data_IF_768710772139
#
_entry.id   IF_768710772139
#
_cell.length_a   1.000
_cell.length_b   1.000
_cell.length_c   1.000
_cell.angle_alpha   90.00
_cell.angle_beta   90.00
_cell.angle_gamma   90.00
#
_symmetry.space_group_name_H-M   'P 1'
#
loop_
_entity.id
_entity.type
_entity.pdbx_description
1 polymer ?
#
# COMPACT_ATOMS: atom_id res chain seq x y z
N UNK A 1 -5.42 -5.46 6.68
CA UNK A 1 -6.54 -5.53 7.59
C UNK A 1 -7.28 -7.06 7.62
N UNK A 2 -7.08 -7.52 6.53
CA UNK A 2 -7.96 -8.96 6.54
C UNK A 2 -7.33 -9.84 7.82
N UNK A 3 -6.22 -9.81 7.82
CA UNK A 3 -5.28 -10.93 9.25
C UNK A 3 -5.87 -10.57 10.19
N UNK A 4 -6.16 -9.22 10.61
CA UNK A 4 -6.47 -8.54 11.76
C UNK A 4 -7.99 -8.71 11.95
N UNK A 5 -9.15 -9.05 10.82
CA UNK A 5 -10.44 -9.20 11.31
C UNK A 5 -10.73 -11.01 11.08
N UNK A 6 -9.78 -11.58 10.81
CA UNK A 6 -9.69 -12.76 10.32
C UNK A 6 -8.09 -13.56 9.98
N UNK A 7 -8.13 -14.05 11.44
CA UNK A 7 -6.43 -14.39 12.08
C UNK A 7 -6.75 -16.21 11.13
N UNK A 8 -7.80 -17.03 11.25
CA UNK A 8 -7.57 -18.07 10.71
C UNK A 8 -8.31 -18.39 9.43
N UNK A 9 -8.54 -17.03 8.44
CA UNK A 9 -9.24 -17.33 7.30
C UNK A 9 -10.10 -17.80 7.14
N UNK A 10 -11.36 -18.00 8.09
CA UNK A 10 -12.19 -18.55 7.90
C UNK A 10 -13.62 -17.60 8.27
N UNK A 11 -13.94 -16.98 8.81
CA UNK A 11 -14.49 -15.87 9.25
C UNK A 11 -14.80 -14.50 8.73
N UNK A 12 -13.81 -14.30 7.62
CA UNK A 12 -14.19 -13.23 6.69
C UNK A 12 -15.66 -12.62 6.12
N UNK A 13 -16.25 -11.57 6.84
CA UNK A 13 -17.58 -10.80 6.25
C UNK A 13 -16.64 -9.64 5.99
N UNK A 14 -16.36 -9.11 4.43
CA UNK A 14 -16.05 -8.07 3.73
C UNK A 14 -17.20 -7.03 4.15
N UNK A 15 -18.33 -7.16 4.12
CA UNK A 15 -19.18 -5.78 4.59
C UNK A 15 -18.92 -5.02 6.07
N UNK A 16 -18.88 -6.49 7.02
CA UNK A 16 -18.50 -5.53 7.98
C UNK A 16 -17.37 -5.05 8.45
N UNK A 17 -15.88 -5.47 8.01
CA UNK A 17 -14.83 -4.72 7.43
C UNK A 17 -14.69 -3.33 7.03
N UNK A 18 -15.46 -3.50 5.50
CA UNK A 18 -15.84 -2.40 4.89
C UNK A 18 -16.39 -1.05 5.40
N UNK A 19 -17.63 -1.87 6.29
CA UNK A 19 -18.20 -0.80 6.91
C UNK A 19 -17.00 -0.18 8.41
N UNK A 20 -16.81 -1.42 9.12
CA UNK A 20 -15.36 -0.63 10.13
C UNK A 20 -14.75 0.09 9.94
N UNK A 21 -13.94 -0.06 8.46
CA UNK A 21 -12.87 0.92 7.77
C UNK A 21 -13.46 2.37 7.43
N UNK A 22 -14.83 2.40 6.92
CA UNK A 22 -15.56 3.62 6.55
C UNK A 22 -15.95 4.61 7.86
N UNK A 23 -16.23 3.68 9.04
CA UNK A 23 -16.60 4.38 9.95
C UNK A 23 -15.48 4.73 10.12
N UNK A 24 -13.96 4.13 10.85
CA UNK A 24 -12.65 4.67 11.04
C UNK A 24 -12.65 6.24 10.82
N UNK A 25 -13.22 6.60 9.68
CA UNK A 25 -12.61 8.08 8.86
C UNK A 25 -12.24 7.87 7.91
N UNK A 26 -12.17 6.82 6.76
CA UNK A 26 -11.81 6.71 5.56
C UNK A 26 -12.88 6.93 4.58
N UNK A 27 -12.81 7.91 3.65
CA UNK A 27 -13.65 8.47 2.90
C UNK A 27 -13.78 7.58 1.77
N UNK A 28 -12.40 6.89 1.22
CA UNK A 28 -12.26 6.17 0.21
C UNK A 28 -11.44 4.75 0.61
N UNK A 29 -12.37 3.56 0.07
CA UNK A 29 -11.47 2.58 0.39
C UNK A 29 -11.14 1.79 -1.01
N UNK A 30 -10.40 1.74 -0.94
CA UNK A 30 -9.15 0.61 -1.47
C UNK A 30 -9.59 -0.98 -1.08
N UNK A 31 -10.25 -1.91 -2.12
CA UNK A 31 -10.88 -3.39 -2.02
C UNK A 31 -10.04 -3.87 -3.01
N UNK A 32 -9.24 -4.88 -2.59
CA UNK A 32 -8.10 -5.90 -3.64
C UNK A 32 -8.32 -7.58 -2.37
N UNK A 33 -8.61 -8.26 -3.51
CA UNK A 33 -8.36 -9.29 -2.69
C UNK A 33 -9.62 -9.46 -1.92
N UNK A 34 -10.68 -9.13 -1.79
CA UNK A 34 -11.55 -8.81 -0.91
C UNK A 34 -12.78 -9.81 -1.39
N UNK A 35 -12.63 -11.11 -0.74
CA UNK A 35 -13.38 -12.40 -0.77
C UNK A 35 -13.94 -12.40 0.70
N UNK A 36 -15.12 -12.70 0.81
CA UNK A 36 -15.70 -13.39 1.95
C UNK A 36 -16.17 -14.87 2.49
N UNK A 37 -15.73 -15.18 3.42
CA UNK A 37 -15.78 -16.45 3.58
C UNK A 37 -17.51 -17.13 3.34
N UNK A 38 -17.44 -17.94 2.31
CA UNK A 38 -18.95 -18.35 1.68
C UNK A 38 -19.20 -18.10 0.63
N UNK A 39 -18.83 -16.63 -0.28
CA UNK A 39 -18.62 -16.00 -1.12
C UNK A 39 -17.69 -16.84 -2.34
N UNK A 40 -18.39 -17.07 -3.58
CA UNK A 40 -17.72 -17.62 -4.88
C UNK A 40 -16.85 -16.70 -5.36
N UNK A 41 -16.72 -15.69 -5.28
CA UNK A 41 -15.80 -14.48 -5.94
C UNK A 41 -15.90 -13.02 -5.11
N UNK A 42 -14.94 -12.59 -6.10
CA UNK A 42 -14.84 -11.21 -5.55
C UNK A 42 -15.95 -10.02 -5.66
N UNK A 43 -16.35 -9.92 -7.18
CA UNK A 43 -17.57 -9.77 -7.69
C UNK A 43 -18.67 -9.87 -6.78
N UNK A 44 -19.62 -10.89 -6.39
CA UNK A 44 -20.34 -11.61 -5.53
C UNK A 44 -20.48 -10.50 -4.15
N UNK A 45 -18.74 -10.60 -3.78
CA UNK A 45 -18.53 -9.72 -2.51
C UNK A 45 -18.79 -8.29 -2.59
N UNK A 46 -18.24 -7.94 -3.54
CA UNK A 46 -18.23 -6.59 -4.10
C UNK A 46 -19.90 -6.37 -3.69
N UNK A 47 -20.77 -6.79 -4.51
CA UNK A 47 -22.21 -6.53 -4.62
C UNK A 47 -22.89 -6.44 -3.92
N UNK A 48 -22.14 -7.89 -2.58
CA UNK A 48 -23.26 -7.79 -1.33
C UNK A 48 -22.70 -6.77 -0.14
N UNK A 49 -21.66 -5.89 -0.35
CA UNK A 49 -20.98 -4.86 0.46
C UNK A 49 -22.06 -3.86 -0.12
N UNK A 50 -21.97 -3.47 -1.53
CA UNK A 50 -22.91 -2.41 -2.49
C UNK A 50 -23.90 -2.61 -1.29
N UNK A 51 -24.59 -3.15 -1.91
CA UNK A 51 -26.06 -3.47 -1.20
C UNK A 51 -26.16 -3.08 0.28
N UNK A 52 -26.01 -3.94 0.68
CA UNK A 52 -25.64 -3.45 2.49
C UNK A 52 -25.13 -1.98 2.74
N UNK A 53 -24.11 -1.11 2.27
CA UNK A 53 -24.12 0.24 2.29
C UNK A 53 -25.32 0.63 1.66
N UNK A 54 -25.94 0.66 0.82
CA UNK A 54 -27.12 1.27 0.07
C UNK A 54 -28.38 0.83 1.12
N UNK A 55 -28.10 -0.14 1.81
CA UNK A 55 -29.39 -0.27 2.56
C UNK A 55 -28.92 0.53 3.99
N UNK A 56 -28.09 0.46 4.56
CA UNK A 56 -27.40 1.33 5.77
C UNK A 56 -27.55 2.74 5.36
N UNK A 57 -27.15 3.20 4.20
CA UNK A 57 -27.41 4.74 4.10
C UNK A 57 -29.08 4.87 4.05
N UNK A 58 -29.75 4.12 3.61
CA UNK A 58 -31.28 4.70 4.00
C UNK A 58 -31.96 4.38 5.42
N UNK A 59 -31.83 3.43 6.44
CA UNK A 59 -32.07 2.87 7.18
C UNK A 59 -31.66 3.59 8.61
N UNK A 60 -30.37 4.35 8.32
CA UNK A 60 -29.20 4.61 9.72
C UNK A 60 -28.79 6.38 9.56
N UNK A 61 -29.48 7.12 10.07
CA UNK A 61 -29.26 8.90 9.35
C UNK A 61 -27.91 9.11 9.61
N UNK A 62 -27.64 8.64 11.11
CA UNK A 62 -26.08 8.80 10.84
C UNK A 62 -25.34 8.17 9.85
N UNK A 63 -25.38 6.99 9.45
CA UNK A 63 -24.33 6.65 8.37
C UNK A 63 -24.69 7.07 7.40
N UNK A 64 -25.67 7.71 7.13
CA UNK A 64 -26.37 8.49 5.65
C UNK A 64 -25.65 10.10 5.65
N UNK A 65 -25.07 10.73 6.84
CA UNK A 65 -24.64 11.72 6.97
C UNK A 65 -23.32 11.54 7.00
N UNK A 66 -22.41 10.70 7.38
CA UNK A 66 -21.56 10.51 6.94
C UNK A 66 -21.17 10.12 5.92
N UNK A 67 -21.36 9.09 5.33
CA UNK A 67 -21.51 9.52 3.83
C UNK A 67 -21.47 10.47 2.76
N UNK A 68 -22.74 11.15 3.24
CA UNK A 68 -22.76 12.71 2.37
C UNK A 68 -21.78 13.49 2.64
N UNK A 69 -20.73 13.42 3.88
CA UNK A 69 -19.95 14.27 4.52
C UNK A 69 -18.36 13.92 3.54
N UNK A 70 -18.54 12.75 3.17
CA UNK A 70 -17.36 11.98 2.37
C UNK A 70 -17.24 12.21 1.17
N UNK A 71 -18.95 12.16 0.36
CA UNK A 71 -18.96 12.39 -0.72
C UNK A 71 -18.53 14.03 -1.11
N UNK A 72 -19.10 14.70 -0.05
CA UNK A 72 -18.91 16.22 -0.25
C UNK A 72 -16.77 16.90 -0.20
N UNK A 73 -16.37 15.69 0.61
CA UNK A 73 -14.77 16.01 0.70
C UNK A 73 -14.35 15.28 -0.65
N UNK A 74 -14.77 14.19 -1.43
CA UNK A 74 -13.98 14.20 -2.15
C UNK A 74 -14.59 14.58 -3.56
N UNK A 75 -15.66 15.30 -4.23
CA UNK A 75 -16.30 16.04 -4.68
C UNK A 75 -15.41 17.52 -4.55
N UNK A 76 -15.14 18.17 -3.21
CA UNK A 76 -14.32 19.26 -2.94
C UNK A 76 -13.21 18.95 -3.71
N UNK A 77 -12.00 17.96 -3.67
CA UNK A 77 -10.82 17.82 -4.17
C UNK A 77 -11.11 17.72 -5.11
N UNK A 78 -12.01 16.33 -5.94
CA UNK A 78 -12.26 16.50 -7.56
C UNK A 78 -12.32 17.66 -8.01
N UNK A 79 -13.10 19.31 -7.69
CA UNK A 79 -13.26 20.15 -8.33
C UNK A 79 -11.76 20.89 -7.88
N UNK A 80 -11.49 20.95 -7.13
CA UNK A 80 -9.73 21.47 -7.03
C UNK A 80 -8.85 20.83 -8.09
N UNK A 81 -9.03 19.66 -8.35
CA UNK A 81 -7.96 18.76 -9.23
C UNK A 81 -8.30 19.27 -10.57
N UNK A 82 -9.84 19.50 -10.57
CA UNK A 82 -10.33 19.70 -12.49
C UNK A 82 -11.38 20.80 -12.06
N UNK A 83 -10.70 21.70 -12.56
CA UNK A 83 -11.53 23.00 -12.77
C UNK A 83 -12.95 22.76 -13.81
N UNK A 84 -12.41 22.21 -14.66
CA UNK A 84 -13.69 21.65 -15.81
C UNK A 84 -13.57 19.98 -15.70
N UNK A 85 -15.34 19.98 -15.89
CA UNK A 85 -15.45 18.55 -15.51
C UNK A 85 -15.59 17.98 -17.16
N UNK A 86 -14.64 17.52 -17.79
CA UNK A 86 -15.15 16.94 -19.45
C UNK A 86 -13.83 15.60 -19.07
N UNK A 87 -14.23 14.52 -19.75
CA UNK A 87 -13.95 13.58 -20.02
C UNK A 87 -12.42 13.35 -20.64
N UNK A 88 -11.65 14.38 -21.30
CA UNK A 88 -10.60 14.96 -21.69
C UNK A 88 -9.76 15.26 -20.43
N UNK A 89 -10.05 16.25 -19.31
CA UNK A 89 -9.95 16.43 -18.44
C UNK A 89 -9.27 15.72 -17.54
N UNK A 90 -10.48 14.32 -17.02
CA UNK A 90 -9.74 13.48 -16.11
C UNK A 90 -9.33 12.36 -16.77
N UNK A 91 -9.07 11.82 -17.89
CA UNK A 91 -8.64 11.12 -18.66
C UNK A 91 -6.64 11.47 -18.67
N UNK A 92 -6.23 10.27 -18.31
CA UNK A 92 -4.15 11.29 -18.14
C UNK A 92 -3.91 10.71 -20.03
N UNK A 93 -3.35 11.92 -20.21
CA UNK A 93 -2.74 12.18 -21.22
C UNK A 93 -1.47 11.11 -21.62
N UNK A 94 -1.19 10.74 -22.68
CA UNK A 94 -0.03 9.86 -22.86
C UNK A 94 1.79 10.83 -22.39
N UNK A 95 1.73 11.64 -22.19
CA UNK A 95 2.85 12.52 -21.15
C UNK A 95 2.87 12.24 -19.91
N UNK A 96 1.62 12.38 -19.68
CA UNK A 96 1.16 12.34 -18.15
C UNK A 96 1.68 10.59 -17.32
N UNK A 97 1.31 9.86 -18.81
CA UNK A 97 1.66 8.51 -18.44
C UNK A 97 2.51 7.88 -18.27
N UNK A 98 3.82 8.91 -19.48
CA UNK A 98 5.16 8.42 -19.65
C UNK A 98 6.11 9.49 -18.26
N UNK A 99 5.58 9.58 -17.25
CA UNK A 99 6.15 10.25 -16.37
C UNK A 99 5.35 9.57 -14.88
N UNK A 100 4.71 8.34 -15.18
CA UNK A 100 4.96 7.29 -14.27
C UNK A 100 6.13 6.60 -14.05
N UNK A 101 6.92 6.60 -12.46
CA UNK A 101 7.60 5.98 -12.39
C UNK A 101 9.29 6.65 -12.54
N UNK A 102 8.99 8.22 -13.17
CA UNK A 102 10.24 8.96 -13.42
C UNK A 102 10.47 9.35 -11.82
N UNK A 103 10.26 9.51 -10.68
CA UNK A 103 10.49 9.81 -9.89
C UNK A 103 11.45 9.31 -8.50
N UNK A 104 12.21 8.24 -9.29
CA UNK A 104 13.16 7.36 -8.78
C UNK A 104 14.38 8.06 -8.53
N UNK A 105 14.69 9.34 -8.71
CA UNK A 105 16.06 9.98 -7.96
C UNK A 105 15.28 10.92 -6.81
N UNK A 106 14.21 11.24 -6.80
CA UNK A 106 13.26 12.04 -5.64
C UNK A 106 13.51 11.00 -4.68
N UNK A 107 12.56 9.96 -4.83
CA UNK A 107 12.48 8.58 -4.00
C UNK A 107 14.10 7.99 -3.43
N UNK A 108 15.21 8.11 -4.20
CA UNK A 108 16.19 7.59 -3.55
C UNK A 108 16.51 8.87 -2.83
N UNK A 109 16.79 9.93 -3.19
CA UNK A 109 17.24 11.29 -2.05
C UNK A 109 16.10 11.36 -0.93
N UNK A 110 15.00 11.14 -0.85
CA UNK A 110 14.37 10.90 0.05
C UNK A 110 14.54 9.71 1.36
N UNK A 111 14.49 8.45 0.63
CA UNK A 111 15.14 7.20 1.57
C UNK A 111 16.58 7.81 2.10
N UNK A 112 17.90 7.82 1.25
CA UNK A 112 18.84 8.97 1.79
C UNK A 112 18.60 9.63 2.54
N UNK A 113 18.23 10.60 2.68
CA UNK A 113 17.51 11.74 3.97
C UNK A 113 16.91 10.73 5.26
N UNK A 114 15.94 9.82 4.84
CA UNK A 114 15.23 9.01 6.05
C UNK A 114 16.28 8.14 6.66
N UNK A 115 17.31 7.99 6.41
CA UNK A 115 18.77 6.46 6.32
C UNK A 115 18.70 7.16 7.57
N UNK A 116 18.60 6.24 9.08
CA UNK A 116 19.32 5.93 10.21
C UNK A 116 19.53 5.58 10.74
N UNK A 117 21.44 5.47 11.36
CA UNK A 117 22.70 4.24 11.91
C UNK A 117 21.67 3.98 12.88
N UNK A 118 21.43 2.92 13.19
CA UNK A 118 20.91 2.48 14.47
C UNK A 118 21.81 1.69 15.29
N UNK A 119 22.25 1.01 14.41
CA UNK A 119 23.88 0.44 15.25
C UNK A 119 24.72 -0.67 13.71
N UNK A 120 25.96 -0.48 14.04
CA UNK A 120 26.50 -0.02 14.67
C UNK A 120 26.67 1.77 15.52
N UNK A 121 26.98 2.26 16.22
CA UNK A 121 26.94 3.57 16.24
C UNK A 121 27.76 4.13 14.91
N UNK A 122 28.67 5.80 14.91
CA UNK A 122 29.43 5.96 13.60
C UNK A 122 30.73 5.77 13.95
N UNK A 123 31.21 6.14 15.12
CA UNK A 123 32.70 5.76 15.65
C UNK A 123 33.10 4.04 15.48
N UNK A 124 31.77 3.24 15.95
CA UNK A 124 32.17 1.27 15.26
C UNK A 124 32.15 1.24 14.09
N UNK A 125 31.30 1.94 13.68
CA UNK A 125 31.26 1.68 11.71
C UNK A 125 32.89 2.26 11.53
N UNK A 126 33.27 3.14 11.65
CA UNK A 126 34.95 3.73 11.48
C UNK A 126 35.59 2.72 11.60
N UNK A 127 35.31 1.92 12.60
CA UNK A 127 36.74 0.91 13.05
C UNK A 127 35.84 -0.36 12.34
N UNK A 128 34.88 -0.60 11.54
CA UNK A 128 34.79 -2.10 11.23
C UNK A 128 34.81 -2.10 9.55
N UNK A 129 34.14 -0.66 9.31
CA UNK A 129 34.37 -0.21 7.87
C UNK A 129 35.29 1.11 7.77
N UNK A 130 36.95 0.76 7.89
CA UNK A 130 37.17 1.94 7.66
C UNK A 130 37.28 2.74 6.24
N UNK A 131 37.15 1.80 5.31
CA UNK A 131 36.91 2.76 3.89
C UNK A 131 35.92 1.58 2.83
N UNK A 132 35.40 2.05 1.89
CA UNK A 132 34.58 1.52 0.88
C UNK A 132 35.63 0.40 0.41
N UNK A 133 34.86 -0.79 -0.02
CA UNK A 133 35.47 -1.85 -0.52
C UNK A 133 35.70 -1.40 -1.79
N UNK A 134 37.04 -2.35 -1.96
CA UNK A 134 37.46 -2.24 -3.55
C UNK A 134 36.48 -3.26 -4.59
N UNK A 135 36.68 -3.09 -5.75
CA UNK A 135 35.77 -3.67 -6.45
C UNK A 135 36.83 -5.39 -6.54
N UNK A 136 37.68 -5.16 -6.05
CA UNK A 136 38.68 -6.36 -6.03
C UNK A 136 38.08 -7.54 -4.76
N UNK A 137 37.40 -7.23 -3.94
CA UNK A 137 36.83 -7.35 -2.60
C UNK A 137 35.81 -8.36 -2.85
N UNK A 138 35.62 -9.19 -1.99
CA UNK A 138 34.37 -10.18 -1.98
C UNK A 138 33.71 -9.66 -1.12
N UNK A 139 32.30 -9.75 -1.48
CA UNK A 139 31.23 -9.04 -0.77
C UNK A 139 30.52 -10.31 -0.66
N UNK A 140 29.87 -10.71 0.91
CA UNK A 140 29.18 -11.78 1.30
C UNK A 140 28.22 -11.07 1.63
N UNK A 141 26.58 -11.52 1.38
CA UNK A 141 25.37 -10.73 2.11
C UNK A 141 24.86 -11.98 2.42
N UNK A 142 24.68 -11.85 3.88
CA UNK A 142 23.56 -12.64 4.86
C UNK A 142 22.07 -12.00 4.60
N UNK A 143 21.26 -12.80 4.18
CA UNK A 143 20.15 -12.13 4.19
C UNK A 143 19.22 -12.88 5.16
N UNK A 144 18.71 -12.39 5.91
CA UNK A 144 17.57 -13.27 6.81
C UNK A 144 16.00 -13.13 6.05
N UNK A 145 15.81 -14.02 5.33
CA UNK A 145 14.42 -14.00 4.66
C UNK A 145 13.59 -13.94 5.91
N UNK A 146 12.76 -13.22 5.85
CA UNK A 146 11.55 -13.25 6.54
C UNK A 146 10.16 -12.85 5.45
N UNK A 147 9.35 -14.54 5.47
CA UNK A 147 8.52 -15.06 4.59
C UNK A 147 6.83 -14.41 5.93
N UNK A 148 6.74 -13.68 4.99
CA UNK A 148 5.42 -13.12 5.42
C UNK A 148 4.29 -13.47 4.55
N UNK A 149 2.65 -13.63 4.90
CA UNK A 149 1.35 -13.33 4.12
C UNK A 149 0.90 -12.13 4.68
N UNK A 150 0.29 -11.71 3.83
CA UNK A 150 -0.82 -10.71 3.76
C UNK A 150 -2.49 -11.30 4.26
N UNK A 151 -2.49 -12.34 3.79
CA UNK A 151 -3.89 -13.02 4.26
C UNK A 151 -3.87 -14.81 3.68
N UNK A 152 -4.74 -15.03 4.81
CA UNK A 152 -4.86 -16.92 4.91
C UNK A 152 -4.52 -17.35 3.84
N UNK A 153 -4.94 -16.58 2.33
CA UNK A 153 -5.01 -17.62 1.82
C UNK A 153 -4.04 -16.92 0.37
N UNK A 154 -3.08 -15.60 0.93
CA UNK A 154 -2.27 -15.57 0.10
C UNK A 154 -1.06 -16.08 -0.14
N UNK A 155 -0.70 -16.24 -1.49
CA UNK A 155 1.18 -16.73 -1.40
C UNK A 155 1.87 -16.27 -0.28
N UNK A 156 2.70 -17.24 -0.03
CA UNK A 156 3.96 -16.67 0.64
C UNK A 156 5.38 -15.47 0.13
N UNK A 157 5.36 -14.42 0.74
CA UNK A 157 6.46 -13.69 -0.12
C UNK A 157 7.40 -13.30 0.90
N UNK A 158 8.40 -13.41 0.20
CA UNK A 158 9.82 -12.51 1.26
C UNK A 158 9.33 -11.48 1.48
N UNK A 159 9.62 -10.65 3.09
CA UNK A 159 9.64 -9.00 2.93
C UNK A 159 10.84 -8.61 2.04
N UNK A 160 11.97 -9.04 1.98
CA UNK A 160 12.83 -8.72 1.37
C UNK A 160 13.41 -9.86 0.27
N UNK A 161 13.68 -9.22 -0.59
CA UNK A 161 14.01 -10.55 -2.24
C UNK A 161 15.48 -10.89 -1.41
N UNK A 162 16.08 -11.99 -1.72
CA UNK A 162 17.29 -12.42 -1.07
C UNK A 162 18.68 -11.79 -1.81
N UNK A 163 18.46 -11.46 -3.27
CA UNK A 163 18.98 -10.41 -3.84
C UNK A 163 19.67 -9.12 -3.49
N UNK A 164 18.29 -8.50 -2.85
CA UNK A 164 18.18 -6.92 -2.79
C UNK A 164 19.55 -6.36 -2.43
N UNK A 165 19.80 -6.79 -1.37
CA UNK A 165 21.21 -6.16 -1.18
C UNK A 165 22.13 -6.01 -1.96
N UNK A 166 22.44 -6.97 -2.79
CA UNK A 166 23.52 -7.77 -3.17
C UNK A 166 23.06 -6.40 -4.85
N UNK A 167 21.84 -6.57 -5.38
CA UNK A 167 21.38 -5.63 -6.67
C UNK A 167 21.86 -3.94 -6.34
N UNK A 168 21.10 -3.76 -4.90
CA UNK A 168 21.08 -2.27 -4.46
C UNK A 168 22.97 -2.29 -4.53
N UNK A 169 23.62 -2.57 -3.80
CA UNK A 169 25.31 -2.69 -4.06
C UNK A 169 25.79 -2.07 -5.57
N UNK A 170 25.36 -3.17 -6.69
CA UNK A 170 25.69 -3.61 -7.74
C UNK A 170 25.07 -1.71 -8.72
N UNK A 171 24.30 -1.46 -8.25
CA UNK A 171 23.68 -0.26 -8.43
C UNK A 171 23.70 1.11 -8.24
N UNK A 172 24.72 0.68 -7.16
CA UNK A 172 25.54 2.00 -6.13
C UNK A 172 26.74 2.04 -6.86
N UNK A 173 27.55 0.93 -7.24
CA UNK A 173 29.32 0.95 -7.28
C UNK A 173 29.84 0.24 -8.48
N UNK A 174 28.25 -0.57 -9.45
CA UNK A 174 28.96 -1.28 -10.33
C UNK A 174 28.94 -0.27 -11.90
#
# INVERSE_FOLDING_TARGET
>A
VRRLFDPTGTNFDGRQVARTAFLAGNDLLYVDHFVSSGDPDYYTTLGRTLDFFIQKYREDAAFAERVDKSVERILTLKYRLYPSFSLQSVLASQQGLDQVGQSSALTFEVAQQAASLISPDSGDLNVAMPRAPLASERIVFLTDVQISRQCSTCPDQPVLALDALQNAVLRLYG
#
